data_IF_194852348674
#
_entry.id   IF_194852348674
#
_cell.length_a   1.000
_cell.length_b   1.000
_cell.length_c   1.000
_cell.angle_alpha   90.00
_cell.angle_beta   90.00
_cell.angle_gamma   90.00
#
_symmetry.space_group_name_H-M   'P 1'
#
loop_
_entity.id
_entity.type
_entity.pdbx_description
1 polymer ?
2 water ?
#
# COMPACT_ATOMS: atom_id res chain seq x y z
N UNK A 1 -7.04 2.75 -18.19
CA UNK A 1 -6.42 2.06 -19.35
C UNK A 1 -7.47 1.16 -20.01
N UNK A 2 -7.29 0.85 -21.29
CA UNK A 2 -8.20 -0.05 -22.02
C UNK A 2 -7.44 -1.37 -22.22
N UNK A 3 -8.02 -2.49 -21.79
CA UNK A 3 -7.32 -3.78 -21.92
C UNK A 3 -7.37 -4.56 -23.26
N UNK A 4 -8.39 -4.36 -24.10
CA UNK A 4 -8.50 -5.07 -25.39
C UNK A 4 -7.22 -4.92 -26.24
N UNK A 5 -6.78 -3.68 -26.51
CA UNK A 5 -5.54 -3.60 -27.31
C UNK A 5 -4.34 -4.32 -26.66
N UNK A 6 -4.44 -4.57 -25.36
CA UNK A 6 -3.37 -5.25 -24.63
C UNK A 6 -3.51 -6.74 -24.90
N UNK A 7 -4.73 -7.21 -24.91
CA UNK A 7 -5.03 -8.60 -25.22
C UNK A 7 -4.49 -8.87 -26.63
N UNK A 8 -4.84 -7.97 -27.55
CA UNK A 8 -4.40 -8.07 -28.92
C UNK A 8 -2.87 -8.10 -29.05
N UNK A 9 -2.14 -7.29 -28.29
CA UNK A 9 -0.68 -7.32 -28.34
C UNK A 9 -0.09 -8.64 -27.80
N UNK A 10 -0.68 -9.12 -26.71
CA UNK A 10 -0.22 -10.34 -26.06
C UNK A 10 -0.49 -11.57 -26.91
N UNK A 11 -1.60 -11.56 -27.62
CA UNK A 11 -1.98 -12.64 -28.50
C UNK A 11 -0.96 -12.73 -29.63
N UNK A 12 -0.58 -11.59 -30.21
CA UNK A 12 0.41 -11.57 -31.28
C UNK A 12 1.76 -12.10 -30.77
N UNK A 13 2.11 -11.78 -29.54
CA UNK A 13 3.38 -12.27 -28.98
C UNK A 13 3.30 -13.79 -28.80
N UNK A 14 2.16 -14.27 -28.33
CA UNK A 14 1.96 -15.69 -28.07
C UNK A 14 2.08 -16.49 -29.38
N UNK A 15 1.41 -16.00 -30.41
CA UNK A 15 1.42 -16.62 -31.73
C UNK A 15 2.84 -16.66 -32.25
N UNK A 16 3.52 -15.52 -32.24
CA UNK A 16 4.90 -15.46 -32.72
C UNK A 16 5.84 -16.37 -31.92
N UNK A 17 5.56 -16.55 -30.63
CA UNK A 17 6.38 -17.40 -29.75
C UNK A 17 6.14 -18.88 -30.09
N UNK A 18 4.90 -19.21 -30.43
CA UNK A 18 4.57 -20.58 -30.76
C UNK A 18 5.29 -21.13 -32.01
N UNK A 19 5.30 -20.36 -33.09
CA UNK A 19 5.95 -20.77 -34.34
C UNK A 19 7.40 -20.33 -34.34
N UNK A 20 7.80 -19.72 -33.24
CA UNK A 20 9.16 -19.28 -33.01
C UNK A 20 9.73 -18.20 -33.93
N UNK A 21 8.98 -17.13 -34.14
CA UNK A 21 9.50 -16.05 -34.94
C UNK A 21 10.49 -15.22 -34.13
N UNK A 22 11.40 -14.56 -34.84
CA UNK A 22 12.43 -13.72 -34.25
C UNK A 22 11.86 -12.40 -33.77
N UNK A 23 10.83 -11.93 -34.46
CA UNK A 23 10.23 -10.65 -34.13
C UNK A 23 8.84 -10.47 -34.69
N UNK A 24 8.17 -9.42 -34.20
CA UNK A 24 6.84 -9.05 -34.65
C UNK A 24 6.71 -7.55 -34.49
N UNK A 25 5.70 -6.98 -35.12
CA UNK A 25 5.46 -5.57 -35.06
C UNK A 25 4.02 -5.34 -34.69
N UNK A 26 3.78 -4.38 -33.79
CA UNK A 26 2.43 -4.02 -33.37
C UNK A 26 2.35 -2.50 -33.33
N UNK A 27 1.16 -1.95 -33.60
CA UNK A 27 0.99 -0.49 -33.56
C UNK A 27 1.39 -0.03 -32.16
N UNK A 28 2.19 1.01 -32.09
CA UNK A 28 2.66 1.55 -30.82
C UNK A 28 1.58 2.32 -30.01
N UNK A 29 1.76 2.34 -28.69
CA UNK A 29 0.91 3.07 -27.73
C UNK A 29 1.72 3.15 -26.44
N UNK A 30 1.39 4.11 -25.58
CA UNK A 30 2.11 4.32 -24.33
C UNK A 30 2.13 3.07 -23.45
N UNK A 31 0.94 2.53 -23.21
CA UNK A 31 0.80 1.35 -22.38
C UNK A 31 1.54 0.17 -23.02
N UNK A 32 1.34 -0.01 -24.33
CA UNK A 32 2.00 -1.11 -25.03
C UNK A 32 3.51 -0.97 -24.94
N UNK A 33 4.01 0.25 -25.05
CA UNK A 33 5.44 0.42 -24.93
C UNK A 33 5.89 0.13 -23.49
N UNK A 34 5.05 0.46 -22.51
CA UNK A 34 5.37 0.22 -21.10
C UNK A 34 5.44 -1.27 -20.82
N UNK A 35 4.57 -2.04 -21.45
CA UNK A 35 4.59 -3.50 -21.28
C UNK A 35 5.85 -4.06 -21.94
N UNK A 36 6.21 -3.51 -23.09
CA UNK A 36 7.41 -3.96 -23.79
C UNK A 36 8.66 -3.74 -22.93
N UNK A 37 8.77 -2.57 -22.30
CA UNK A 37 9.92 -2.25 -21.46
C UNK A 37 10.08 -3.27 -20.33
N UNK A 38 8.97 -3.54 -19.65
CA UNK A 38 8.94 -4.47 -18.53
C UNK A 38 9.33 -5.86 -19.02
N UNK A 39 8.80 -6.27 -20.16
CA UNK A 39 9.09 -7.59 -20.72
C UNK A 39 10.57 -7.66 -21.06
N UNK A 40 11.11 -6.56 -21.56
CA UNK A 40 12.53 -6.54 -21.88
C UNK A 40 13.39 -6.55 -20.60
N UNK A 41 12.98 -5.71 -19.65
CA UNK A 41 13.68 -5.57 -18.39
C UNK A 41 13.67 -6.85 -17.56
N UNK A 42 12.57 -7.59 -17.62
CA UNK A 42 12.44 -8.82 -16.88
C UNK A 42 12.96 -10.06 -17.63
N UNK A 43 13.64 -9.84 -18.75
CA UNK A 43 14.22 -10.92 -19.54
C UNK A 43 13.34 -11.80 -20.42
N UNK A 44 12.09 -11.40 -20.63
CA UNK A 44 11.15 -12.17 -21.46
C UNK A 44 11.28 -11.97 -22.96
N UNK A 45 11.83 -10.83 -23.38
CA UNK A 45 12.05 -10.54 -24.79
C UNK A 45 13.48 -10.02 -24.93
N UNK A 46 14.02 -10.03 -26.15
CA UNK A 46 15.38 -9.56 -26.33
C UNK A 46 15.46 -8.04 -26.36
N UNK A 47 14.55 -7.41 -27.09
CA UNK A 47 14.58 -5.96 -27.21
C UNK A 47 13.35 -5.53 -27.95
N UNK A 48 13.22 -4.23 -28.17
CA UNK A 48 12.09 -3.66 -28.90
C UNK A 48 12.52 -2.31 -29.44
N UNK A 49 11.81 -1.82 -30.46
CA UNK A 49 12.14 -0.53 -31.02
C UNK A 49 10.92 0.16 -31.57
N UNK A 50 10.92 1.48 -31.39
CA UNK A 50 9.84 2.32 -31.86
C UNK A 50 10.30 2.94 -33.18
N UNK A 51 9.44 2.90 -34.19
CA UNK A 51 9.71 3.45 -35.50
C UNK A 51 8.40 3.99 -36.04
N UNK A 52 8.45 4.94 -36.97
CA UNK A 52 7.24 5.45 -37.57
C UNK A 52 7.30 5.01 -39.02
N UNK A 53 6.28 4.30 -39.45
CA UNK A 53 6.18 3.76 -40.80
C UNK A 53 4.96 4.41 -41.41
N UNK A 54 5.10 5.05 -42.57
CA UNK A 54 3.96 5.71 -43.22
C UNK A 54 3.20 6.53 -42.17
N UNK A 55 3.94 7.34 -41.43
CA UNK A 55 3.37 8.17 -40.37
C UNK A 55 2.43 7.36 -39.45
N UNK A 56 2.99 6.31 -38.86
CA UNK A 56 2.27 5.43 -37.92
C UNK A 56 3.35 4.84 -37.02
N UNK A 57 3.19 5.04 -35.72
CA UNK A 57 4.15 4.53 -34.74
C UNK A 57 4.05 3.03 -34.66
N UNK A 58 5.20 2.36 -34.68
CA UNK A 58 5.24 0.91 -34.65
C UNK A 58 6.24 0.40 -33.61
N UNK A 59 5.86 -0.65 -32.89
CA UNK A 59 6.73 -1.28 -31.90
C UNK A 59 7.15 -2.60 -32.50
N UNK A 60 8.45 -2.74 -32.72
CA UNK A 60 9.01 -3.95 -33.26
C UNK A 60 9.63 -4.66 -32.11
N UNK A 61 9.10 -5.83 -31.81
CA UNK A 61 9.54 -6.63 -30.68
C UNK A 61 10.37 -7.81 -31.14
N UNK A 62 11.52 -7.99 -30.51
CA UNK A 62 12.41 -9.09 -30.82
C UNK A 62 12.32 -10.11 -29.71
N UNK A 63 11.85 -11.29 -30.09
CA UNK A 63 11.68 -12.39 -29.17
C UNK A 63 13.02 -13.01 -28.85
N UNK A 64 13.05 -13.68 -27.70
CA UNK A 64 14.23 -14.32 -27.19
C UNK A 64 13.97 -15.82 -27.05
N UNK A 65 14.99 -16.60 -27.39
CA UNK A 65 14.90 -18.04 -27.28
C UNK A 65 16.21 -18.51 -26.69
N UNK A 66 16.16 -19.49 -25.81
CA UNK A 66 17.39 -20.03 -25.26
C UNK A 66 17.89 -20.82 -26.44
N UNK A 67 18.86 -21.73 -26.29
CA UNK A 67 19.26 -22.46 -27.53
C UNK A 67 18.05 -23.21 -28.15
N UNK A 68 17.23 -22.46 -28.89
CA UNK A 68 15.98 -22.84 -29.57
C UNK A 68 14.70 -22.88 -28.69
N UNK A 69 14.85 -23.12 -27.39
CA UNK A 69 13.69 -23.18 -26.50
C UNK A 69 13.05 -21.83 -26.16
N UNK A 70 11.75 -21.85 -25.89
CA UNK A 70 10.98 -20.67 -25.56
C UNK A 70 11.30 -20.09 -24.18
N UNK A 71 11.36 -18.77 -24.11
CA UNK A 71 11.66 -18.04 -22.89
C UNK A 71 10.35 -17.61 -22.21
N UNK A 72 9.30 -17.40 -23.01
CA UNK A 72 7.99 -17.05 -22.49
C UNK A 72 7.16 -18.34 -22.42
N UNK A 73 6.67 -18.66 -21.23
CA UNK A 73 5.89 -19.87 -21.02
C UNK A 73 4.42 -19.55 -21.11
N UNK A 74 4.03 -18.35 -20.69
CA UNK A 74 2.64 -17.96 -20.76
C UNK A 74 2.45 -16.47 -20.54
N UNK A 75 1.49 -15.91 -21.25
CA UNK A 75 1.20 -14.51 -21.05
C UNK A 75 -0.22 -14.22 -21.40
N UNK A 76 -0.93 -13.59 -20.48
CA UNK A 76 -2.31 -13.28 -20.73
C UNK A 76 -2.81 -11.99 -20.12
N UNK A 77 -3.81 -11.42 -20.76
CA UNK A 77 -4.47 -10.20 -20.31
C UNK A 77 -5.39 -10.61 -19.16
N UNK A 78 -5.34 -9.87 -18.06
CA UNK A 78 -6.13 -10.26 -16.89
C UNK A 78 -7.42 -9.49 -16.74
N UNK A 79 -7.33 -8.27 -16.22
CA UNK A 79 -8.52 -7.45 -16.00
C UNK A 79 -9.17 -7.10 -17.34
N UNK A 80 -10.46 -7.32 -17.44
CA UNK A 80 -11.15 -7.08 -18.69
C UNK A 80 -12.59 -6.85 -18.29
N UNK A 81 -13.43 -6.41 -19.26
CA UNK A 81 -14.85 -6.18 -18.95
C UNK A 81 -15.49 -7.46 -18.39
N UNK A 82 -16.20 -7.33 -17.29
CA UNK A 82 -16.83 -8.50 -16.70
C UNK A 82 -15.90 -9.36 -15.84
N UNK A 83 -14.65 -8.96 -15.69
CA UNK A 83 -13.70 -9.69 -14.88
C UNK A 83 -12.64 -8.68 -14.52
N UNK A 84 -13.03 -7.65 -13.80
CA UNK A 84 -12.06 -6.63 -13.42
C UNK A 84 -11.30 -7.15 -12.23
N UNK A 85 -9.99 -6.98 -12.26
CA UNK A 85 -9.12 -7.43 -11.19
C UNK A 85 -8.40 -6.18 -10.65
N UNK A 86 -8.84 -5.75 -9.47
CA UNK A 86 -8.27 -4.58 -8.82
C UNK A 86 -7.71 -5.02 -7.48
N UNK A 87 -6.63 -4.37 -7.10
CA UNK A 87 -5.94 -4.74 -5.88
C UNK A 87 -5.49 -3.46 -5.14
N UNK A 88 -5.79 -3.37 -3.85
CA UNK A 88 -5.36 -2.23 -3.05
C UNK A 88 -3.88 -2.36 -2.83
N UNK A 89 -3.26 -1.27 -2.41
CA UNK A 89 -1.83 -1.27 -2.18
C UNK A 89 -1.42 -2.38 -1.23
N UNK A 90 -2.18 -2.63 -0.18
CA UNK A 90 -1.79 -3.67 0.76
C UNK A 90 -1.99 -5.10 0.24
N UNK A 91 -2.81 -5.26 -0.78
CA UNK A 91 -3.05 -6.60 -1.27
C UNK A 91 -2.36 -6.97 -2.58
N UNK A 92 -1.48 -6.10 -3.07
CA UNK A 92 -0.73 -6.37 -4.29
C UNK A 92 0.05 -7.65 -3.97
N UNK A 93 -0.13 -8.68 -4.81
CA UNK A 93 0.53 -9.97 -4.62
C UNK A 93 2.04 -9.97 -4.52
N UNK A 94 2.49 -10.90 -3.70
CA UNK A 94 3.89 -11.16 -3.42
C UNK A 94 4.13 -12.39 -4.28
N UNK A 95 4.58 -12.17 -5.51
CA UNK A 95 4.82 -13.28 -6.44
C UNK A 95 6.19 -13.83 -6.16
N UNK A 96 6.27 -15.10 -5.75
CA UNK A 96 7.56 -15.74 -5.46
C UNK A 96 8.44 -15.79 -6.70
N UNK A 97 9.74 -15.91 -6.49
CA UNK A 97 10.69 -15.97 -7.59
C UNK A 97 10.44 -17.25 -8.38
N UNK A 98 10.25 -17.09 -9.68
CA UNK A 98 9.98 -18.23 -10.54
C UNK A 98 8.53 -18.41 -10.92
N UNK A 99 7.62 -17.64 -10.33
CA UNK A 99 6.21 -17.77 -10.62
C UNK A 99 5.63 -16.70 -11.51
N UNK A 100 6.48 -15.87 -12.09
CA UNK A 100 5.93 -14.87 -12.99
C UNK A 100 5.91 -13.45 -12.47
N UNK A 101 5.24 -12.59 -13.21
CA UNK A 101 5.14 -11.18 -12.87
C UNK A 101 3.75 -10.71 -13.20
N UNK A 102 3.15 -9.96 -12.27
CA UNK A 102 1.83 -9.40 -12.50
C UNK A 102 2.16 -7.98 -12.93
N UNK A 103 1.44 -7.48 -13.91
CA UNK A 103 1.64 -6.14 -14.45
C UNK A 103 0.37 -5.38 -14.17
N UNK A 104 0.49 -4.24 -13.50
CA UNK A 104 -0.71 -3.47 -13.19
C UNK A 104 -0.68 -2.05 -13.63
N UNK A 105 -1.86 -1.53 -13.88
CA UNK A 105 -2.01 -0.14 -14.27
C UNK A 105 -2.28 0.57 -12.93
N UNK A 106 -1.39 1.49 -12.56
CA UNK A 106 -1.52 2.21 -11.30
C UNK A 106 -1.54 3.70 -11.62
N UNK A 107 -1.85 4.53 -10.62
CA UNK A 107 -1.86 5.99 -10.82
C UNK A 107 -0.45 6.49 -11.09
N UNK A 108 0.54 5.64 -10.86
CA UNK A 108 1.92 5.99 -11.11
C UNK A 108 2.44 5.27 -12.36
N UNK A 109 1.53 4.84 -13.23
CA UNK A 109 1.95 4.15 -14.45
C UNK A 109 1.86 2.63 -14.40
N UNK A 110 2.33 2.00 -15.47
CA UNK A 110 2.32 0.54 -15.57
C UNK A 110 3.53 0.02 -14.79
N UNK A 111 3.28 -0.82 -13.79
CA UNK A 111 4.38 -1.34 -12.97
C UNK A 111 4.26 -2.85 -12.73
N UNK A 112 5.35 -3.49 -12.40
CA UNK A 112 5.27 -4.90 -12.10
C UNK A 112 4.81 -4.95 -10.64
N UNK A 113 4.28 -6.09 -10.19
CA UNK A 113 3.86 -6.22 -8.81
C UNK A 113 4.96 -5.74 -7.84
N UNK A 114 6.22 -6.04 -8.14
CA UNK A 114 7.31 -5.66 -7.26
C UNK A 114 7.48 -4.14 -7.16
N UNK A 115 7.30 -3.44 -8.28
CA UNK A 115 7.41 -1.98 -8.31
C UNK A 115 6.22 -1.34 -7.61
N UNK A 116 5.04 -1.92 -7.75
CA UNK A 116 3.87 -1.37 -7.12
C UNK A 116 4.03 -1.40 -5.60
N UNK A 117 4.62 -2.47 -5.07
CA UNK A 117 4.84 -2.64 -3.61
C UNK A 117 5.85 -1.63 -3.11
N UNK A 118 6.92 -1.51 -3.85
CA UNK A 118 7.99 -0.59 -3.58
C UNK A 118 7.48 0.86 -3.65
N UNK A 119 6.55 1.15 -4.55
CA UNK A 119 6.05 2.50 -4.66
C UNK A 119 4.86 2.84 -3.80
N UNK A 120 4.31 1.85 -3.12
CA UNK A 120 3.16 2.09 -2.27
C UNK A 120 1.86 2.34 -3.03
N UNK A 121 1.60 1.53 -4.05
CA UNK A 121 0.38 1.70 -4.83
C UNK A 121 -0.33 0.40 -5.17
N UNK A 122 -1.64 0.48 -5.31
CA UNK A 122 -2.45 -0.65 -5.72
C UNK A 122 -2.81 -0.40 -7.18
N UNK A 123 -3.78 -1.09 -7.73
CA UNK A 123 -4.13 -0.83 -9.11
C UNK A 123 -4.92 -1.96 -9.71
N UNK A 124 -5.04 -1.93 -11.04
CA UNK A 124 -5.78 -2.95 -11.74
C UNK A 124 -4.73 -3.86 -12.36
N UNK A 125 -4.89 -5.16 -12.20
CA UNK A 125 -3.92 -6.10 -12.76
C UNK A 125 -4.32 -6.35 -14.22
N UNK A 126 -3.50 -5.86 -15.14
CA UNK A 126 -3.83 -5.99 -16.56
C UNK A 126 -3.19 -7.17 -17.29
N UNK A 127 -2.07 -7.70 -16.81
CA UNK A 127 -1.45 -8.81 -17.51
C UNK A 127 -0.62 -9.64 -16.58
N UNK A 128 -0.32 -10.86 -16.99
CA UNK A 128 0.49 -11.77 -16.21
C UNK A 128 1.38 -12.53 -17.19
N UNK A 129 2.65 -12.68 -16.85
CA UNK A 129 3.58 -13.38 -17.69
C UNK A 129 4.38 -14.33 -16.84
N UNK A 130 4.67 -15.51 -17.37
CA UNK A 130 5.45 -16.52 -16.68
C UNK A 130 6.35 -17.25 -17.69
N UNK B 1 5.67 14.52 12.64
CA UNK B 1 5.36 14.47 14.10
C UNK B 1 6.62 14.16 14.90
N UNK B 2 6.49 14.16 16.21
CA UNK B 2 7.60 13.85 17.12
C UNK B 2 6.94 13.06 18.24
N UNK B 3 7.48 11.88 18.54
CA UNK B 3 6.89 11.01 19.55
C UNK B 3 7.13 11.30 21.03
N UNK B 4 7.96 12.27 21.37
CA UNK B 4 8.18 12.59 22.78
C UNK B 4 6.88 13.09 23.43
N UNK B 5 6.21 14.11 22.83
CA UNK B 5 4.95 14.58 23.43
C UNK B 5 3.93 13.44 23.43
N UNK B 6 4.05 12.53 22.46
CA UNK B 6 3.14 11.41 22.36
C UNK B 6 3.41 10.45 23.53
N UNK B 7 4.69 10.21 23.82
CA UNK B 7 5.08 9.33 24.93
C UNK B 7 4.54 9.94 26.23
N UNK B 8 4.59 11.27 26.32
CA UNK B 8 4.08 11.96 27.49
C UNK B 8 2.60 11.70 27.66
N UNK B 9 1.82 11.91 26.61
CA UNK B 9 0.39 11.68 26.68
C UNK B 9 0.04 10.24 27.06
N UNK B 10 0.75 9.29 26.46
CA UNK B 10 0.52 7.87 26.70
C UNK B 10 0.90 7.48 28.13
N UNK B 11 1.99 8.06 28.63
CA UNK B 11 2.42 7.77 30.00
C UNK B 11 1.39 8.23 31.01
N UNK B 12 0.85 9.42 30.77
CA UNK B 12 -0.16 10.01 31.65
C UNK B 12 -1.42 9.17 31.63
N UNK B 13 -1.86 8.74 30.46
CA UNK B 13 -3.06 7.90 30.37
C UNK B 13 -2.79 6.58 31.10
N UNK B 14 -1.59 6.04 30.92
CA UNK B 14 -1.17 4.80 31.55
C UNK B 14 -1.31 4.91 33.07
N UNK B 15 -0.63 5.90 33.62
CA UNK B 15 -0.66 6.20 35.05
C UNK B 15 -2.07 6.40 35.59
N UNK B 16 -2.88 7.18 34.88
CA UNK B 16 -4.25 7.45 35.31
C UNK B 16 -5.09 6.19 35.32
N UNK B 17 -4.83 5.32 34.34
CA UNK B 17 -5.55 4.06 34.22
C UNK B 17 -5.19 3.15 35.41
N UNK B 18 -3.92 3.15 35.82
CA UNK B 18 -3.49 2.31 36.93
C UNK B 18 -4.26 2.58 38.24
N UNK B 19 -4.28 3.84 38.65
CA UNK B 19 -4.96 4.24 39.89
C UNK B 19 -6.44 4.54 39.71
N UNK B 20 -6.98 4.14 38.55
CA UNK B 20 -8.39 4.32 38.17
C UNK B 20 -9.03 5.69 38.21
N UNK B 21 -8.37 6.70 37.64
CA UNK B 21 -8.92 8.06 37.57
C UNK B 21 -10.06 8.13 36.53
N UNK B 22 -11.04 9.00 36.77
CA UNK B 22 -12.17 9.16 35.85
C UNK B 22 -11.76 10.01 34.65
N UNK B 23 -10.76 10.85 34.85
CA UNK B 23 -10.30 11.77 33.80
C UNK B 23 -8.86 12.17 34.04
N UNK B 24 -8.33 12.91 33.07
CA UNK B 24 -6.98 13.43 33.14
C UNK B 24 -6.92 14.52 32.07
N UNK B 25 -5.93 15.39 32.17
CA UNK B 25 -5.73 16.50 31.25
C UNK B 25 -4.28 16.55 30.75
N UNK B 26 -4.11 16.95 29.51
CA UNK B 26 -2.80 17.03 28.88
C UNK B 26 -2.86 18.20 27.89
N UNK B 27 -1.75 18.95 27.72
CA UNK B 27 -1.71 20.09 26.80
C UNK B 27 -2.17 19.63 25.42
N UNK B 28 -3.04 20.40 24.79
CA UNK B 28 -3.55 20.00 23.50
C UNK B 28 -2.57 20.20 22.36
N UNK B 29 -2.80 19.46 21.26
CA UNK B 29 -2.03 19.57 20.02
C UNK B 29 -2.90 18.84 19.01
N UNK B 30 -2.68 19.09 17.73
CA UNK B 30 -3.48 18.42 16.71
C UNK B 30 -3.30 16.91 16.77
N UNK B 31 -2.07 16.44 16.79
CA UNK B 31 -1.82 14.99 16.82
C UNK B 31 -2.37 14.30 18.05
N UNK B 32 -2.29 14.97 19.20
CA UNK B 32 -2.83 14.43 20.44
C UNK B 32 -4.31 14.35 20.31
N UNK B 33 -4.91 15.32 19.63
CA UNK B 33 -6.35 15.29 19.45
C UNK B 33 -6.75 14.14 18.52
N UNK B 34 -5.94 13.92 17.48
CA UNK B 34 -6.18 12.84 16.53
C UNK B 34 -6.07 11.49 17.25
N UNK B 35 -5.09 11.36 18.15
CA UNK B 35 -4.97 10.13 18.93
C UNK B 35 -6.19 9.91 19.86
N UNK B 36 -6.66 10.98 20.52
CA UNK B 36 -7.85 10.89 21.39
C UNK B 36 -9.11 10.48 20.62
N UNK B 37 -9.25 10.99 19.40
CA UNK B 37 -10.39 10.65 18.54
C UNK B 37 -10.39 9.15 18.25
N UNK B 38 -9.21 8.61 17.95
CA UNK B 38 -9.07 7.17 17.66
C UNK B 38 -9.38 6.32 18.90
N UNK B 39 -8.78 6.64 20.03
CA UNK B 39 -9.02 5.91 21.28
C UNK B 39 -10.51 5.92 21.57
N UNK B 40 -11.14 7.06 21.34
CA UNK B 40 -12.58 7.21 21.58
C UNK B 40 -13.40 6.38 20.61
N UNK B 41 -13.05 6.51 19.34
CA UNK B 41 -13.72 5.82 18.27
C UNK B 41 -13.61 4.31 18.41
N UNK B 42 -12.47 3.83 18.89
CA UNK B 42 -12.20 2.42 19.06
C UNK B 42 -12.64 1.89 20.45
N UNK B 43 -13.41 2.71 21.17
CA UNK B 43 -13.90 2.33 22.48
C UNK B 43 -12.92 2.22 23.65
N UNK B 44 -11.72 2.79 23.52
CA UNK B 44 -10.73 2.74 24.59
C UNK B 44 -10.90 3.77 25.70
N UNK B 45 -11.46 4.93 25.37
CA UNK B 45 -11.73 5.96 26.36
C UNK B 45 -13.19 6.26 26.19
N UNK B 46 -13.79 6.91 27.17
CA UNK B 46 -15.19 7.26 27.09
C UNK B 46 -15.45 8.51 26.25
N UNK B 47 -14.61 9.53 26.40
CA UNK B 47 -14.78 10.77 25.64
C UNK B 47 -13.60 11.68 25.94
N UNK B 48 -13.57 12.86 25.31
CA UNK B 48 -12.54 13.86 25.53
C UNK B 48 -13.14 15.21 25.13
N UNK B 49 -12.52 16.29 25.60
CA UNK B 49 -13.00 17.61 25.22
C UNK B 49 -11.85 18.61 25.21
N UNK B 50 -11.95 19.59 24.33
CA UNK B 50 -10.93 20.60 24.24
C UNK B 50 -11.38 21.70 25.19
N UNK B 51 -10.45 22.18 26.01
CA UNK B 51 -10.76 23.20 26.99
C UNK B 51 -9.61 24.18 26.99
N UNK B 52 -9.87 25.41 27.40
CA UNK B 52 -8.81 26.43 27.47
C UNK B 52 -8.71 26.96 28.90
N UNK B 53 -7.49 26.98 29.43
CA UNK B 53 -7.24 27.42 30.80
C UNK B 53 -6.14 28.46 30.76
N UNK B 54 -6.47 29.70 31.15
CA UNK B 54 -5.50 30.80 31.14
C UNK B 54 -4.97 30.91 29.73
N UNK B 55 -5.86 30.74 28.77
CA UNK B 55 -5.52 30.77 27.36
C UNK B 55 -4.61 29.63 26.89
N UNK B 56 -4.49 28.59 27.71
CA UNK B 56 -3.68 27.44 27.36
C UNK B 56 -4.62 26.33 26.92
N UNK B 57 -4.38 25.77 25.73
CA UNK B 57 -5.22 24.71 25.21
C UNK B 57 -4.97 23.36 25.88
N UNK B 58 -6.04 22.73 26.36
CA UNK B 58 -5.99 21.46 27.07
C UNK B 58 -7.00 20.41 26.56
N UNK B 59 -6.58 19.14 26.58
CA UNK B 59 -7.46 18.05 26.18
C UNK B 59 -7.84 17.32 27.45
N UNK B 60 -9.12 17.29 27.79
CA UNK B 60 -9.56 16.57 28.98
C UNK B 60 -10.12 15.22 28.55
N UNK B 61 -9.42 14.17 28.98
CA UNK B 61 -9.76 12.80 28.64
C UNK B 61 -10.48 12.06 29.76
N UNK B 62 -11.61 11.46 29.41
CA UNK B 62 -12.42 10.68 30.32
C UNK B 62 -12.18 9.19 30.08
N UNK B 63 -11.57 8.55 31.07
CA UNK B 63 -11.28 7.14 31.01
C UNK B 63 -12.52 6.29 31.10
N UNK B 64 -12.38 5.05 30.66
CA UNK B 64 -13.46 4.11 30.64
C UNK B 64 -13.07 2.84 31.38
N UNK B 65 -13.99 2.39 32.21
CA UNK B 65 -13.81 1.18 32.99
C UNK B 65 -15.10 0.37 32.81
N UNK B 66 -14.95 -0.93 32.54
CA UNK B 66 -16.11 -1.79 32.39
C UNK B 66 -16.54 -1.97 33.83
N UNK B 67 -17.48 -2.87 34.16
CA UNK B 67 -17.86 -3.01 35.58
C UNK B 67 -16.68 -3.22 36.56
N UNK B 68 -15.99 -2.11 36.85
CA UNK B 68 -14.82 -2.02 37.74
C UNK B 68 -13.46 -2.24 37.07
N UNK B 69 -13.41 -3.00 35.98
CA UNK B 69 -12.15 -3.28 35.31
C UNK B 69 -11.71 -2.26 34.25
N UNK B 70 -10.40 -2.17 34.09
CA UNK B 70 -9.77 -1.27 33.12
C UNK B 70 -9.99 -1.72 31.68
N UNK B 71 -10.43 -0.79 30.83
CA UNK B 71 -10.68 -1.06 29.43
C UNK B 71 -9.40 -1.04 28.62
N UNK B 72 -8.44 -0.23 29.05
CA UNK B 72 -7.16 -0.12 28.38
C UNK B 72 -6.20 -1.06 29.09
N UNK B 73 -5.59 -1.98 28.36
CA UNK B 73 -4.64 -2.90 28.99
C UNK B 73 -3.21 -2.41 28.84
N UNK B 74 -2.90 -1.73 27.75
CA UNK B 74 -1.55 -1.25 27.58
C UNK B 74 -1.49 -0.23 26.46
N UNK B 75 -0.56 0.70 26.58
CA UNK B 75 -0.37 1.76 25.60
C UNK B 75 1.13 1.86 25.50
N UNK B 76 1.65 1.88 24.28
CA UNK B 76 3.07 1.96 24.10
C UNK B 76 3.36 2.89 22.93
N UNK B 77 4.41 3.70 23.08
CA UNK B 77 4.86 4.61 22.04
C UNK B 77 5.87 3.75 21.26
N UNK B 78 5.73 3.71 19.94
CA UNK B 78 6.59 2.85 19.14
C UNK B 78 7.77 3.55 18.48
N UNK B 79 7.54 4.17 17.33
CA UNK B 79 8.61 4.84 16.64
C UNK B 79 9.08 5.96 17.52
N UNK B 80 10.39 6.02 17.71
CA UNK B 80 10.96 7.04 18.56
C UNK B 80 12.37 7.31 18.09
N UNK B 81 12.94 8.44 18.53
CA UNK B 81 14.31 8.81 18.14
C UNK B 81 15.26 7.65 18.34
N UNK B 82 16.05 7.36 17.32
CA UNK B 82 16.98 6.26 17.43
C UNK B 82 16.36 4.90 17.14
N UNK B 83 15.03 4.85 17.03
CA UNK B 83 14.36 3.60 16.72
C UNK B 83 13.05 3.87 16.00
N UNK B 84 13.20 4.34 14.78
CA UNK B 84 12.09 4.68 13.90
C UNK B 84 11.45 3.42 13.35
N UNK B 85 10.12 3.43 13.29
CA UNK B 85 9.40 2.29 12.77
C UNK B 85 8.54 2.80 11.62
N UNK B 86 9.03 2.59 10.41
CA UNK B 86 8.31 3.00 9.21
C UNK B 86 7.88 1.74 8.46
N UNK B 87 6.72 1.83 7.84
CA UNK B 87 6.15 0.71 7.15
C UNK B 87 5.56 1.19 5.80
N UNK B 88 5.88 0.48 4.72
CA UNK B 88 5.33 0.86 3.42
C UNK B 88 3.88 0.43 3.37
N UNK B 89 3.15 0.96 2.42
CA UNK B 89 1.74 0.63 2.29
C UNK B 89 1.46 -0.84 2.38
N UNK B 90 2.24 -1.64 1.65
CA UNK B 90 2.04 -3.09 1.62
C UNK B 90 2.42 -3.77 2.92
N UNK B 91 3.20 -3.11 3.76
CA UNK B 91 3.60 -3.75 4.99
C UNK B 91 2.87 -3.34 6.25
N UNK B 92 1.87 -2.48 6.13
CA UNK B 92 1.12 -2.06 7.30
C UNK B 92 0.52 -3.33 7.90
N UNK B 93 0.81 -3.59 9.19
CA UNK B 93 0.29 -4.79 9.84
C UNK B 93 -1.21 -4.96 9.81
N UNK B 94 -1.63 -6.19 9.56
CA UNK B 94 -3.04 -6.52 9.57
C UNK B 94 -3.22 -7.00 11.02
N UNK B 95 -3.70 -6.12 11.89
CA UNK B 95 -3.88 -6.48 13.31
C UNK B 95 -5.22 -7.18 13.58
N UNK B 96 -5.12 -8.44 14.02
CA UNK B 96 -6.29 -9.25 14.30
C UNK B 96 -7.23 -8.62 15.31
N UNK B 97 -8.52 -8.91 15.17
CA UNK B 97 -9.56 -8.39 16.07
C UNK B 97 -9.31 -8.95 17.46
N UNK B 98 -9.14 -8.05 18.44
CA UNK B 98 -8.87 -8.47 19.80
C UNK B 98 -7.41 -8.31 20.17
N UNK B 99 -6.55 -8.02 19.19
CA UNK B 99 -5.13 -7.85 19.46
C UNK B 99 -4.69 -6.40 19.56
N UNK B 100 -5.62 -5.47 19.55
CA UNK B 100 -5.21 -4.09 19.70
C UNK B 100 -5.31 -3.26 18.45
N UNK B 101 -4.63 -2.13 18.47
CA UNK B 101 -4.67 -1.17 17.39
C UNK B 101 -3.31 -0.55 17.19
N UNK B 102 -2.88 -0.41 15.94
CA UNK B 102 -1.61 0.23 15.64
C UNK B 102 -1.98 1.63 15.16
N UNK B 103 -1.23 2.64 15.58
CA UNK B 103 -1.52 4.02 15.19
C UNK B 103 -0.35 4.51 14.37
N UNK B 104 -0.66 4.96 13.15
CA UNK B 104 0.33 5.41 12.21
C UNK B 104 0.20 6.88 11.93
N UNK B 105 1.33 7.50 11.71
CA UNK B 105 1.35 8.88 11.33
C UNK B 105 1.59 8.75 9.81
N UNK B 106 0.66 9.25 9.00
CA UNK B 106 0.83 9.15 7.56
C UNK B 106 0.63 10.49 6.87
N UNK B 107 0.79 10.48 5.56
CA UNK B 107 0.61 11.66 4.72
C UNK B 107 -0.87 12.09 4.73
N UNK B 108 -1.74 11.14 5.06
CA UNK B 108 -3.15 11.42 5.11
C UNK B 108 -3.60 11.60 6.56
N UNK B 109 -2.63 11.83 7.43
CA UNK B 109 -2.94 12.03 8.84
C UNK B 109 -2.74 10.83 9.74
N UNK B 110 -3.24 10.95 10.96
CA UNK B 110 -3.13 9.88 11.94
C UNK B 110 -4.25 8.91 11.65
N UNK B 111 -3.91 7.64 11.49
CA UNK B 111 -4.91 6.64 11.16
C UNK B 111 -4.58 5.35 11.88
N UNK B 112 -5.54 4.46 11.97
CA UNK B 112 -5.28 3.17 12.59
C UNK B 112 -4.77 2.27 11.46
N UNK B 113 -4.17 1.13 11.79
CA UNK B 113 -3.66 0.22 10.78
C UNK B 113 -4.76 -0.11 9.79
N UNK B 114 -5.99 -0.21 10.29
CA UNK B 114 -7.10 -0.56 9.43
C UNK B 114 -7.44 0.55 8.46
N UNK B 115 -7.32 1.80 8.89
CA UNK B 115 -7.63 2.92 8.01
C UNK B 115 -6.53 3.10 6.99
N UNK B 116 -5.29 2.87 7.41
CA UNK B 116 -4.16 3.01 6.52
C UNK B 116 -4.29 2.02 5.37
N UNK B 117 -4.70 0.79 5.69
CA UNK B 117 -4.88 -0.23 4.66
C UNK B 117 -6.00 0.14 3.68
N UNK B 118 -7.15 0.55 4.18
CA UNK B 118 -8.22 0.94 3.29
C UNK B 118 -7.83 2.18 2.47
N UNK B 119 -7.01 3.06 3.04
CA UNK B 119 -6.60 4.27 2.33
C UNK B 119 -5.40 4.06 1.42
N UNK B 120 -4.75 2.91 1.56
CA UNK B 120 -3.61 2.60 0.71
C UNK B 120 -2.36 3.40 0.99
N UNK B 121 -2.03 3.56 2.27
CA UNK B 121 -0.85 4.32 2.65
C UNK B 121 -0.05 3.61 3.72
N UNK B 122 1.21 3.96 3.81
CA UNK B 122 2.10 3.43 4.81
C UNK B 122 2.43 4.62 5.71
N UNK B 123 3.38 4.47 6.62
CA UNK B 123 3.70 5.58 7.49
C UNK B 123 4.54 5.10 8.65
N UNK B 124 4.69 5.99 9.65
CA UNK B 124 5.46 5.73 10.87
C UNK B 124 4.51 5.20 11.92
N UNK B 125 4.84 4.07 12.54
CA UNK B 125 3.95 3.53 13.57
C UNK B 125 4.33 4.27 14.85
N UNK B 126 3.43 5.11 15.34
CA UNK B 126 3.73 5.91 16.53
C UNK B 126 3.27 5.35 17.86
N UNK B 127 2.26 4.48 17.83
CA UNK B 127 1.74 3.91 19.08
C UNK B 127 0.98 2.63 18.84
N UNK B 128 0.84 1.84 19.89
CA UNK B 128 0.09 0.60 19.87
C UNK B 128 -0.77 0.60 21.14
N UNK B 129 -2.02 0.21 21.02
CA UNK B 129 -2.94 0.20 22.14
C UNK B 129 -3.64 -1.15 22.19
N UNK B 130 -3.74 -1.73 23.38
CA UNK B 130 -4.42 -3.01 23.55
C UNK B 130 -5.22 -3.00 24.85
#
# INVERSE_FOLDING_TARGET
VMTDPIADMLTAIRNANMVRHEKLEVPASKIKREIAEILKREGFIRDYEYIEDNKQGILRIFLKYGPNERVITGLKRISKPGLRVYVKAHEVPRVLNGLGIAILSTSQGVLTDKEARQKGTGGEIIAYVI
VMTDPIADMLTAIRNANMVRHEKLEVPASKIKREIAEILKREGFIRDYEYIEDNKQGILRIFLKYGPNERVITGLKRISKPGLRVYVKAHEVPRVLNGLGIAILSTSQGVLTDKEARQKGTGGEIIAYVI
#
